data_IF_717732457721
#
_entry.id   IF_717732457721
#
_cell.length_a   1.000
_cell.length_b   1.000
_cell.length_c   1.000
_cell.angle_alpha   90.00
_cell.angle_beta   90.00
_cell.angle_gamma   90.00
#
_symmetry.space_group_name_H-M   'P 1'
#
loop_
_entity.id
_entity.type
_entity.pdbx_description
1 polymer ?
#
# COMPACT_ATOMS: atom_id res chain seq x y z
N UNK A 1 -10.18 -6.48 2.26
CA UNK A 1 -11.22 -6.30 1.93
C UNK A 1 -11.23 -7.62 0.80
N UNK A 2 -10.67 -7.74 -0.32
CA UNK A 2 -10.35 -9.02 -0.93
C UNK A 2 -10.43 -10.53 -0.48
N UNK A 3 -9.24 -10.56 1.20
CA UNK A 3 -8.64 -11.70 1.33
C UNK A 3 -10.41 -12.25 2.29
N UNK A 4 -11.22 -10.75 2.70
CA UNK A 4 -11.97 -10.77 3.98
C UNK A 4 -13.06 -10.93 2.70
N UNK A 5 -12.96 -10.91 1.79
CA UNK A 5 -14.35 -10.80 1.07
C UNK A 5 -14.25 -12.80 0.20
N UNK A 6 -12.97 -13.16 0.19
CA UNK A 6 -12.97 -14.30 -0.51
C UNK A 6 -13.35 -15.34 0.93
N UNK A 7 -13.19 -15.08 2.17
CA UNK A 7 -13.37 -15.58 3.16
C UNK A 7 -15.31 -16.09 3.27
N UNK A 8 -16.00 -14.98 3.00
CA UNK A 8 -17.38 -15.09 3.03
C UNK A 8 -18.13 -15.35 1.83
N UNK A 9 -17.96 -14.72 0.73
CA UNK A 9 -18.21 -14.72 -0.78
C UNK A 9 -17.96 -15.71 -1.22
N UNK A 10 -18.97 -16.57 -2.33
CA UNK A 10 -18.43 -17.31 -3.23
C UNK A 10 -17.56 -17.23 -4.21
N UNK A 11 -17.65 -16.20 -4.79
CA UNK A 11 -17.32 -15.66 -5.70
C UNK A 11 -16.44 -13.94 -5.83
N UNK A 12 -15.48 -14.22 -5.92
CA UNK A 12 -14.71 -12.33 -5.51
C UNK A 12 -13.85 -12.19 -6.29
N UNK A 13 -14.03 -11.61 -7.47
CA UNK A 13 -13.15 -10.99 -8.81
C UNK A 13 -12.73 -9.64 -8.39
N UNK A 14 -11.29 -9.75 -8.60
CA UNK A 14 -10.16 -8.28 -7.81
C UNK A 14 -10.91 -7.62 -9.76
N UNK A 15 -10.86 -6.66 -9.48
CA UNK A 15 -10.69 -5.73 -10.83
C UNK A 15 -9.26 -4.76 -10.87
N UNK A 16 -8.95 -5.03 -12.39
CA UNK A 16 -8.00 -3.52 -12.42
C UNK A 16 -8.41 -2.58 -12.71
N UNK A 17 -7.88 -1.49 -11.63
CA UNK A 17 -8.32 0.09 -11.39
C UNK A 17 -8.57 0.33 -12.50
N UNK A 18 -7.26 0.87 -13.20
CA UNK A 18 -7.02 1.70 -14.28
C UNK A 18 -8.04 1.13 -15.44
N UNK A 19 -8.28 -0.12 -15.80
CA UNK A 19 -9.16 -0.12 -16.96
C UNK A 19 -10.29 -0.79 -16.52
N UNK A 20 -10.51 -0.76 -15.20
CA UNK A 20 -12.28 0.03 -14.51
C UNK A 20 -12.61 1.43 -14.61
N UNK A 21 -11.60 1.99 -14.22
CA UNK A 21 -11.55 3.66 -14.68
C UNK A 21 -12.16 4.24 -16.16
N UNK A 22 -11.14 3.21 -16.64
CA UNK A 22 -11.08 4.07 -18.37
C UNK A 22 -12.61 3.46 -18.66
N UNK A 23 -13.19 2.33 -18.20
CA UNK A 23 -14.53 1.92 -18.94
C UNK A 23 -15.48 2.57 -18.02
N UNK A 24 -15.62 2.66 -16.90
CA UNK A 24 -16.57 3.54 -15.68
C UNK A 24 -16.38 4.99 -15.64
N UNK A 25 -15.83 5.36 -15.84
CA UNK A 25 -15.30 6.70 -15.66
C UNK A 25 -16.82 7.86 -15.83
N UNK A 26 -17.53 8.15 -15.03
CA UNK A 26 -18.58 8.71 -15.06
C UNK A 26 -18.28 10.47 -14.87
N UNK A 27 -19.31 11.48 -15.52
CA UNK A 27 -19.25 12.61 -15.05
C UNK A 27 -19.51 13.17 -13.78
N UNK A 28 -20.29 12.19 -13.34
CA UNK A 28 -20.47 12.03 -11.57
C UNK A 28 -20.21 11.23 -11.19
N UNK A 29 -19.10 11.84 -10.27
CA UNK A 29 -18.51 9.99 -9.73
C UNK A 29 -19.40 10.22 -7.88
N UNK A 30 -19.78 9.55 -7.51
CA UNK A 30 -20.21 8.92 -6.00
C UNK A 30 -20.63 7.32 -6.27
N UNK A 31 -20.36 6.97 -4.91
CA UNK A 31 -20.40 5.55 -4.30
C UNK A 31 -21.46 5.03 -4.88
N UNK A 32 -22.62 5.24 -4.43
CA UNK A 32 -23.65 4.78 -5.54
C UNK A 32 -23.65 4.34 -6.42
N UNK A 33 -23.74 5.33 -7.56
CA UNK A 33 -23.21 5.29 -9.22
C UNK A 33 -22.59 4.19 -9.53
N UNK A 34 -20.68 4.39 -8.81
CA UNK A 34 -20.07 3.33 -9.16
C UNK A 34 -20.26 2.26 -8.57
N UNK A 35 -20.93 1.57 -7.64
CA UNK A 35 -21.57 0.56 -7.33
C UNK A 35 -21.82 0.12 -8.32
N UNK A 36 -23.08 0.54 -8.43
CA UNK A 36 -24.23 0.12 -9.80
C UNK A 36 -23.55 -0.20 -10.99
N UNK A 37 -22.42 0.71 -11.74
CA UNK A 37 -22.04 0.59 -12.71
C UNK A 37 -20.81 -0.58 -12.42
N UNK A 38 -20.14 -0.83 -11.36
CA UNK A 38 -19.59 -1.97 -11.16
C UNK A 38 -20.62 -3.47 -11.11
N UNK A 39 -21.43 -3.26 -10.15
CA UNK A 39 -22.45 -4.23 -10.48
C UNK A 39 -23.12 -4.92 -12.08
N UNK A 40 -23.07 -4.01 -12.96
CA UNK A 40 -23.76 -4.19 -14.25
C UNK A 40 -22.33 -4.44 -15.07
N UNK A 41 -21.10 -4.49 -14.85
CA UNK A 41 -20.07 -4.40 -15.30
C UNK A 41 -19.86 -6.42 -14.94
N UNK A 42 -19.86 -6.59 -13.87
CA UNK A 42 -19.47 -7.89 -13.37
C UNK A 42 -21.32 -8.55 -14.03
N UNK A 43 -22.57 -8.31 -14.30
CA UNK A 43 -23.30 -9.03 -14.38
C UNK A 43 -23.07 -9.65 -16.22
N UNK A 44 -22.32 -7.98 -16.53
CA UNK A 44 -21.97 -8.17 -18.29
C UNK A 44 -20.54 -9.21 -18.55
N UNK A 45 -19.89 -9.43 -17.51
CA UNK A 45 -18.51 -10.14 -18.10
C UNK A 45 -17.79 -9.16 -18.65
N UNK A 46 -17.55 -8.06 -17.93
CA UNK A 46 -16.90 -6.99 -18.92
C UNK A 46 -16.18 -6.64 -17.39
N UNK A 47 -15.73 -7.50 -16.51
CA UNK A 47 -15.00 -6.71 -15.66
C UNK A 47 -13.47 -7.19 -16.13
N UNK A 48 -12.35 -6.24 -16.19
CA UNK A 48 -11.27 -6.42 -16.26
C UNK A 48 -10.64 -6.95 -15.09
N UNK A 49 -10.32 -8.34 -14.97
CA UNK A 49 -10.15 -9.12 -14.22
C UNK A 49 -8.30 -8.76 -13.70
N UNK A 50 -7.45 -8.53 -12.18
CA UNK A 50 -6.08 -8.10 -12.37
C UNK A 50 -6.13 -9.33 -11.29
N UNK A 51 -4.57 -10.25 -11.33
CA UNK A 51 -4.13 -11.05 -10.95
C UNK A 51 -3.77 -10.78 -9.73
N UNK A 52 -4.67 -11.37 -9.18
CA UNK A 52 -4.36 -11.69 -7.27
C UNK A 52 -3.41 -13.02 -6.76
N UNK A 53 -2.04 -12.55 -6.55
CA UNK A 53 -1.48 -13.40 -5.99
C UNK A 53 -1.72 -14.02 -5.13
N UNK A 54 -1.89 -15.39 -4.63
CA UNK A 54 -1.62 -16.33 -2.97
C UNK A 54 -1.18 -15.78 -2.37
N UNK A 55 0.27 -15.00 -2.64
CA UNK A 55 1.33 -15.12 -1.21
C UNK A 55 1.16 -13.99 -1.49
N UNK A 56 0.08 -13.04 -0.93
CA UNK A 56 -0.58 -11.54 -0.45
C UNK A 56 -0.25 -11.07 0.36
N UNK A 57 0.06 -12.19 1.61
CA UNK A 57 0.03 -11.55 3.08
C UNK A 57 1.71 -11.72 3.07
N UNK A 58 2.77 -12.29 2.77
CA UNK A 58 3.83 -12.48 2.60
C UNK A 58 4.07 -11.03 1.86
N UNK A 59 3.97 -10.67 0.64
CA UNK A 59 4.28 -9.53 0.15
C UNK A 59 3.84 -8.47 1.09
N UNK A 60 3.04 -8.26 2.38
CA UNK A 60 2.54 -7.06 3.02
C UNK A 60 3.60 -7.41 3.99
N UNK A 61 3.72 -7.95 4.13
CA UNK A 61 4.75 -8.76 5.49
C UNK A 61 6.28 -8.31 5.10
N UNK A 62 6.79 -8.66 3.84
CA UNK A 62 8.30 -8.26 3.45
C UNK A 62 7.89 -6.37 2.98
N UNK A 63 6.85 -6.18 2.36
CA UNK A 63 6.77 -4.66 2.40
C UNK A 63 6.96 -3.83 3.66
N UNK A 64 6.34 -4.34 4.88
CA UNK A 64 6.77 -3.78 5.73
C UNK A 64 7.86 -3.73 6.86
N UNK A 65 8.35 -4.99 6.53
CA UNK A 65 9.73 -5.06 6.48
C UNK A 65 10.77 -3.96 5.89
N UNK A 66 10.45 -3.98 4.61
CA UNK A 66 11.21 -3.11 4.14
C UNK A 66 10.78 -1.28 4.41
N UNK A 67 9.86 -1.31 4.88
CA UNK A 67 9.62 0.00 5.49
C UNK A 67 10.48 0.32 7.01
N UNK A 68 10.02 -0.63 7.87
CA UNK A 68 11.00 -0.67 9.02
C UNK A 68 12.31 -0.38 8.66
N UNK A 69 13.29 -1.53 8.48
CA UNK A 69 14.52 -1.35 7.68
C UNK A 69 14.93 0.00 7.50
N UNK A 70 14.45 0.54 6.23
CA UNK A 70 14.45 1.75 6.00
C UNK A 70 14.05 2.84 7.10
N UNK A 71 13.43 2.86 7.93
CA UNK A 71 12.74 4.17 8.90
C UNK A 71 14.12 4.26 9.76
N UNK A 72 14.65 2.38 10.50
CA UNK A 72 15.92 2.11 11.10
C UNK A 72 17.24 2.93 10.65
N UNK A 73 17.25 2.89 9.32
CA UNK A 73 18.60 3.38 8.74
C UNK A 73 18.68 5.05 8.40
N UNK A 74 17.37 5.50 7.95
CA UNK A 74 17.35 6.97 8.19
C UNK A 74 17.06 7.77 9.35
N UNK A 75 16.89 6.74 10.73
CA UNK A 75 17.05 7.27 12.17
C UNK A 75 18.86 7.71 12.21
N UNK A 76 19.24 6.43 12.17
CA UNK A 76 20.67 6.74 12.29
C UNK A 76 21.55 7.59 11.52
N UNK A 77 20.97 7.37 10.62
CA UNK A 77 21.72 8.77 9.26
C UNK A 77 21.11 9.92 10.04
N UNK A 78 20.39 10.46 10.42
CA UNK A 78 19.55 11.31 11.20
C UNK A 78 20.49 11.72 12.60
N UNK A 79 20.81 11.06 13.34
CA UNK A 79 21.54 10.81 14.83
C UNK A 79 23.28 11.24 14.07
N UNK A 80 23.08 10.94 13.39
CA UNK A 80 24.90 10.60 12.95
C UNK A 80 25.08 12.01 12.26
N UNK A 81 24.40 12.54 11.66
CA UNK A 81 24.22 14.24 10.86
C UNK A 81 23.97 14.81 12.06
N UNK A 82 23.27 14.96 13.31
CA UNK A 82 23.47 15.65 14.05
C UNK A 82 24.70 15.95 14.97
N UNK A 83 25.54 14.43 15.21
CA UNK A 83 26.43 14.85 15.68
C UNK A 83 27.92 15.54 14.97
N UNK A 84 27.98 15.14 13.52
CA UNK A 84 28.75 15.76 12.63
C UNK A 84 27.94 17.28 12.68
N UNK A 85 27.29 18.21 12.90
CA UNK A 85 26.55 19.04 13.30
C UNK A 85 27.20 20.10 14.12
N UNK A 86 27.06 19.33 14.96
CA UNK A 86 27.82 19.68 16.84
C UNK A 86 29.03 18.79 17.51
N UNK A 87 30.07 18.95 16.72
CA UNK A 87 31.32 18.62 17.08
C UNK A 87 31.63 18.76 18.40
N UNK A 88 31.52 19.88 18.52
CA UNK A 88 32.38 20.09 20.18
C UNK A 88 31.10 19.34 21.13
N UNK A 89 29.47 19.30 20.73
CA UNK A 89 29.09 18.63 21.90
C UNK A 89 29.49 17.19 22.15
N UNK A 90 29.82 16.48 20.57
CA UNK A 90 30.60 15.41 20.60
C UNK A 90 31.88 14.92 21.17
N UNK A 91 32.54 16.04 20.86
CA UNK A 91 34.11 15.67 21.85
C UNK A 91 33.77 15.72 23.74
N UNK A 92 32.94 16.67 23.93
CA UNK A 92 32.82 16.54 25.19
C UNK A 92 31.88 14.94 25.75
N UNK A 93 31.23 14.33 25.47
CA UNK A 93 30.71 12.99 25.59
C UNK A 93 31.60 11.90 25.10
N UNK A 94 32.68 12.03 24.36
CA UNK A 94 33.87 10.97 24.39
C UNK A 94 34.35 11.14 25.62
N UNK A 95 34.68 12.58 26.28
CA UNK A 95 35.68 12.46 27.73
C UNK A 95 34.75 12.13 28.51
N UNK A 96 33.62 11.96 28.43
CA UNK A 96 33.06 11.18 29.70
C UNK A 96 32.70 9.32 30.06
N UNK A 97 33.49 8.86 29.05
CA UNK A 97 33.75 7.54 28.88
C UNK A 97 34.87 7.33 29.16
#
# INVERSE_FOLDING_TARGET
MYDWLDDICDDVVLAHPLKVKAIADAKIKTDKIDATVLAHLLRADLVPEAWAPRSRDLRVALRERMFYVRLRTITKNRIVTVFDRYPEQTAQLKKLR
#
